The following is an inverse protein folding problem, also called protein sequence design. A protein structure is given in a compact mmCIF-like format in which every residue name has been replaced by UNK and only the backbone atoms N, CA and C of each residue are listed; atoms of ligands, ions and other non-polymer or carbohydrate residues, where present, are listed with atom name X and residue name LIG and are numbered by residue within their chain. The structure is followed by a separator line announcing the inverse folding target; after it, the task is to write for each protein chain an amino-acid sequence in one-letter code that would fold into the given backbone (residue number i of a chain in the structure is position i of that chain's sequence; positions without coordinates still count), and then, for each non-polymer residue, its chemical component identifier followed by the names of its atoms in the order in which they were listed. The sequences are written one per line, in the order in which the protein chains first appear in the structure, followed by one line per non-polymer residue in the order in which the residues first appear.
data_IF_300020657575
#
_entry.id   IF_300020657575
#
_cell.length_a   1.000
_cell.length_b   1.000
_cell.length_c   1.000
_cell.angle_alpha   90.00
_cell.angle_beta   90.00
_cell.angle_gamma   90.00
#
_symmetry.space_group_name_H-M   'P 1'
#
loop_
_entity.id
_entity.type
_entity.pdbx_description
1 polymer ?
#
# COMPACT_ATOMS: atom_id res chain seq x y z
N UNK A 1 7.88 17.87 -10.71
CA UNK A 1 7.39 17.87 -9.10
C UNK A 1 7.07 16.44 -8.78
N UNK A 2 7.36 15.70 -8.26
CA UNK A 2 6.65 14.33 -8.07
C UNK A 2 5.72 14.42 -7.15
N UNK A 3 4.72 14.04 -7.33
CA UNK A 3 3.49 13.87 -6.35
C UNK A 3 3.16 12.32 -5.59
N UNK A 4 3.12 12.36 -4.55
CA UNK A 4 3.02 11.77 -3.62
C UNK A 4 1.35 11.27 -3.12
N UNK A 5 0.62 10.34 -2.63
CA UNK A 5 -0.10 10.05 -2.32
C UNK A 5 -0.24 8.89 -1.05
N UNK A 6 -0.25 9.30 0.05
CA UNK A 6 0.14 8.59 1.52
C UNK A 6 -1.31 7.94 2.02
N UNK A 7 -1.90 7.13 1.98
CA UNK A 7 -3.15 6.15 1.99
C UNK A 7 -2.57 5.47 3.25
N UNK A 8 -3.00 6.34 4.89
CA UNK A 8 -2.67 5.60 6.13
C UNK A 8 -4.33 4.90 6.77
N UNK A 9 -4.02 3.68 6.92
CA UNK A 9 -4.87 3.32 7.99
C UNK A 9 -4.64 3.06 9.31
N UNK A 10 -5.18 4.40 10.44
CA UNK A 10 -5.14 4.62 11.27
C UNK A 10 -5.43 3.99 12.58
N UNK A 11 -6.04 2.65 11.85
CA UNK A 11 -6.11 1.16 13.06
C UNK A 11 -5.21 0.70 13.28
N UNK A 12 -3.88 0.34 11.93
CA UNK A 12 -3.25 0.01 12.12
C UNK A 12 -1.93 0.29 12.91
N UNK A 13 -1.61 -0.97 13.90
CA UNK A 13 -0.24 -0.72 14.67
C UNK A 13 -0.80 -0.34 16.31
N UNK A 14 -1.82 -0.41 16.74
CA UNK A 14 -2.60 0.08 17.62
C UNK A 14 -2.57 1.73 17.88
N UNK A 15 -2.96 2.18 16.19
CA UNK A 15 -2.99 3.72 16.49
C UNK A 15 -1.39 4.50 15.81
N UNK A 16 -0.28 3.65 15.54
CA UNK A 16 0.91 4.07 15.32
C UNK A 16 1.03 4.56 13.68
N UNK A 17 0.16 4.18 13.24
CA UNK A 17 0.27 4.60 11.55
C UNK A 17 -0.21 6.06 11.30
N UNK A 18 -0.56 6.54 12.36
CA UNK A 18 -0.63 8.34 12.17
C UNK A 18 0.67 8.56 12.37
N UNK A 19 0.98 8.66 13.11
CA UNK A 19 2.24 9.12 13.19
C UNK A 19 4.03 8.97 12.98
N UNK A 20 3.68 7.28 12.19
CA UNK A 20 4.68 6.91 10.96
C UNK A 20 4.31 7.84 9.78
N UNK A 21 3.06 8.11 9.41
CA UNK A 21 2.86 8.75 8.11
C UNK A 21 3.53 9.99 8.44
N UNK A 22 2.81 11.20 9.71
CA UNK A 22 3.72 12.00 10.55
C UNK A 22 5.43 11.95 9.93
N UNK A 23 5.99 11.18 10.23
CA UNK A 23 7.34 10.85 10.28
C UNK A 23 7.85 10.79 8.53
N UNK A 24 7.24 10.09 8.14
CA UNK A 24 7.36 9.68 6.37
C UNK A 24 7.33 11.11 5.76
N UNK A 25 6.26 11.68 5.68
CA UNK A 25 5.86 13.59 5.45
C UNK A 25 6.71 14.31 5.94
N UNK A 26 6.75 14.56 6.93
CA UNK A 26 8.09 15.10 7.51
C UNK A 26 9.84 14.90 6.98
N UNK A 27 10.21 14.23 6.83
CA UNK A 27 11.55 13.61 5.77
C UNK A 27 11.27 13.08 4.40
N UNK A 28 10.09 13.85 3.87
CA UNK A 28 9.95 13.63 2.47
C UNK A 28 10.74 15.18 1.89
N UNK A 29 11.02 15.49 0.72
CA UNK A 29 11.66 16.33 0.41
C UNK A 29 10.38 17.43 -0.14
N UNK A 30 10.69 18.61 0.21
CA UNK A 30 9.80 19.96 0.41
C UNK A 30 9.66 19.86 -1.38
N UNK A 31 10.29 19.12 -2.31
CA UNK A 31 9.87 19.21 -3.96
C UNK A 31 9.07 18.19 -4.06
N UNK A 32 8.63 17.08 -3.06
CA UNK A 32 7.64 16.58 -3.36
C UNK A 32 6.19 17.06 -2.77
N UNK A 33 5.10 17.02 -3.55
CA UNK A 33 3.84 17.38 -3.41
C UNK A 33 3.38 16.12 -2.50
N UNK A 34 2.62 16.20 -1.58
CA UNK A 34 2.20 14.76 -0.38
C UNK A 34 0.67 15.30 -0.40
N UNK A 35 0.17 14.08 -0.55
CA UNK A 35 -0.91 14.08 -0.10
C UNK A 35 -1.50 12.97 0.81
N UNK A 36 -1.76 13.54 1.91
CA UNK A 36 -2.18 12.12 3.13
C UNK A 36 -3.55 12.24 3.54
N UNK A 37 -3.56 11.16 3.23
CA UNK A 37 -5.54 10.47 3.65
C UNK A 37 -5.76 9.47 4.09
N UNK A 38 -6.42 9.64 5.09
CA UNK A 38 -6.85 8.52 6.13
C UNK A 38 -8.02 7.53 5.82
N UNK A 39 -7.84 6.07 6.11
CA UNK A 39 -8.99 5.53 5.81
C UNK A 39 -9.54 5.42 6.28
N UNK A 40 -11.30 5.80 6.28
CA UNK A 40 -12.43 5.81 7.08
C UNK A 40 -13.13 4.06 7.56
N UNK A 41 -12.94 3.46 6.22
CA UNK A 41 -13.42 2.45 6.33
C UNK A 41 -12.94 1.32 5.65
N UNK A 42 -13.29 -0.46 6.05
CA UNK A 42 -12.81 -1.10 5.14
C UNK A 42 -12.89 -1.43 3.86
N UNK A 43 -11.74 -1.40 2.61
CA UNK A 43 -12.11 -0.91 1.15
C UNK A 43 -11.80 0.54 1.02
N UNK A 44 -11.93 1.62 1.86
CA UNK A 44 -11.41 2.89 1.74
C UNK A 44 -10.04 3.15 1.13
N UNK A 45 -8.87 2.49 1.40
CA UNK A 45 -7.86 2.53 0.92
C UNK A 45 -7.97 2.02 -1.04
N UNK A 46 -8.58 1.17 -1.39
CA UNK A 46 -8.81 0.62 -2.76
C UNK A 46 -9.47 1.59 -3.36
N UNK A 47 -10.73 2.42 -2.47
CA UNK A 47 -11.44 3.80 -3.52
C UNK A 47 -10.46 4.57 -3.65
N UNK A 48 -9.41 5.23 -2.50
CA UNK A 48 -8.49 6.36 -2.67
C UNK A 48 -7.54 6.10 -3.95
N UNK A 49 -7.02 4.65 -3.56
CA UNK A 49 -5.98 4.23 -5.17
C UNK A 49 -6.47 4.30 -6.15
N UNK A 50 -7.86 3.80 -6.54
CA UNK A 50 -8.44 3.50 -7.60
C UNK A 50 -8.90 4.87 -8.12
N UNK A 51 -8.83 6.08 -7.12
CA UNK A 51 -9.21 7.61 -7.71
C UNK A 51 -8.39 7.54 -7.76
N UNK A 52 -6.91 8.12 -7.94
CA UNK A 52 -5.71 8.43 -7.77
C UNK A 52 -5.03 7.97 -8.47
N UNK A 53 -5.38 6.82 -9.38
CA UNK A 53 -4.36 5.93 -10.31
C UNK A 53 -3.81 6.60 -11.47
N UNK A 54 -4.15 7.84 -11.83
CA UNK A 54 -4.09 8.56 -12.69
C UNK A 54 -3.44 10.32 -12.76
N UNK A 55 -3.40 10.36 -11.70
CA UNK A 55 -3.03 12.16 -10.84
C UNK A 55 -1.99 11.98 -9.85
N UNK A 56 -1.48 11.22 -9.65
CA UNK A 56 -0.03 11.05 -8.65
C UNK A 56 0.92 9.99 -9.40
N UNK A 57 2.12 10.20 -9.11
CA UNK A 57 3.56 9.13 -9.42
C UNK A 57 3.84 8.27 -8.35
N UNK A 58 3.25 8.13 -7.32
CA UNK A 58 3.68 7.21 -6.39
C UNK A 58 2.38 7.42 -5.34
N UNK A 59 1.76 6.21 -4.70
CA UNK A 59 1.33 5.53 -3.58
C UNK A 59 1.62 5.11 -2.45
N UNK A 60 1.85 5.62 -1.33
CA UNK A 60 2.43 4.85 0.03
C UNK A 60 1.50 4.70 0.61
N UNK A 61 1.48 2.99 1.03
CA UNK A 61 0.64 2.42 1.91
C UNK A 61 1.03 2.40 3.52
N UNK A 62 0.65 3.28 4.24
CA UNK A 62 0.97 3.12 5.63
C UNK A 62 -0.19 2.47 6.62
N UNK A 63 0.64 1.19 6.51
CA UNK A 63 -0.56 0.12 7.50
C UNK A 63 -0.22 -1.47 7.53
N UNK A 64 -1.01 -2.23 7.69
CA UNK A 64 -0.75 -3.84 7.88
C UNK A 64 -0.48 -3.90 6.05
N UNK A 65 -0.40 -5.68 6.31
CA UNK A 65 -0.41 -6.35 4.72
C UNK A 65 -1.81 -6.09 4.10
N UNK A 66 -3.39 -6.09 4.90
CA UNK A 66 -4.54 -5.70 3.98
C UNK A 66 -4.26 -4.47 4.35
N UNK A 67 -3.99 -3.53 4.19
CA UNK A 67 -3.62 -1.96 3.47
C UNK A 67 -3.12 -1.97 2.28
N UNK A 68 -1.84 -2.68 2.00
CA UNK A 68 -0.94 -2.79 0.56
C UNK A 68 -1.96 -3.61 0.04
N UNK A 69 -2.66 -4.11 0.37
CA UNK A 69 -3.57 -5.39 -0.50
C UNK A 69 -4.49 -4.48 -0.90
N UNK A 70 -4.98 -3.69 -0.09
CA UNK A 70 -6.44 -3.09 -1.05
C UNK A 70 -5.84 -1.82 -1.42
N UNK A 71 -4.76 -1.19 -1.89
CA UNK A 71 -4.25 -0.28 -2.15
C UNK A 71 -3.95 -1.14 -3.38
N UNK A 72 -3.58 -2.22 -3.66
CA UNK A 72 -2.55 -3.09 -4.92
C UNK A 72 -4.47 -3.00 -5.52
N UNK A 73 -5.71 -4.09 -4.44
CA UNK A 73 -6.88 -4.29 -5.35
C UNK A 73 -7.32 -3.15 -6.29
N UNK A 74 -7.25 -1.85 -5.58
CA UNK A 74 -8.00 -0.72 -6.11
C UNK A 74 -7.27 -0.22 -7.31
N UNK A 75 -5.68 -0.25 -7.53
CA UNK A 75 -5.21 0.30 -8.61
C UNK A 75 -5.48 -1.21 -9.87
N UNK A 76 -5.68 -2.65 -9.66
CA UNK A 76 -5.93 -3.51 -10.38
C UNK A 76 -6.95 -3.20 -11.35
N UNK A 77 -8.03 -3.04 -10.10
CA UNK A 77 -9.64 -2.81 -11.01
C UNK A 77 -9.40 -1.65 -11.52
N UNK A 78 -8.57 -0.88 -11.71
CA UNK A 78 -8.82 0.24 -12.88
C UNK A 78 -8.49 -0.28 -13.95
N UNK A 79 -8.14 -1.45 -14.27
CA UNK A 79 -7.81 -2.13 -15.58
C UNK A 79 -6.74 -1.70 -16.68
N UNK A 80 -5.71 -0.91 -16.03
CA UNK A 80 -4.35 0.01 -16.63
C UNK A 80 -3.30 -1.44 -16.60
N UNK A 81 -2.71 -1.13 -17.48
CA UNK A 81 -1.16 -1.28 -17.53
C UNK A 81 -0.44 -1.17 -16.49
N UNK A 82 0.36 -2.02 -15.81
CA UNK A 82 1.42 -1.57 -15.10
C UNK A 82 2.56 -0.40 -14.87
N UNK A 83 2.50 -0.01 -16.53
CA UNK A 83 3.71 1.12 -16.65
C UNK A 83 2.36 2.42 -16.52
N UNK A 84 1.11 2.12 -16.98
CA UNK A 84 0.34 3.19 -16.46
C UNK A 84 -0.46 3.66 -14.96
N UNK A 85 0.26 2.54 -13.79
CA UNK A 85 -0.56 2.76 -12.41
C UNK A 85 0.97 3.63 -11.90
N UNK A 86 0.59 4.14 -10.75
CA UNK A 86 1.61 4.65 -9.97
C UNK A 86 2.41 3.75 -9.33
N UNK A 87 4.25 3.67 -9.21
CA UNK A 87 4.18 2.95 -7.78
C UNK A 87 3.99 3.41 -6.88
N UNK A 88 3.86 1.77 -6.44
CA UNK A 88 3.08 1.41 -5.17
C UNK A 88 4.86 1.17 -4.13
N UNK A 89 4.30 1.76 -3.41
CA UNK A 89 5.43 1.56 -1.55
C UNK A 89 4.86 1.44 -0.55
N UNK A 90 5.36 1.13 0.52
CA UNK A 90 4.21 0.38 1.63
C UNK A 90 5.55 0.53 2.98
N UNK A 91 4.99 1.68 4.00
CA UNK A 91 5.75 1.96 5.45
C UNK A 91 4.67 0.83 6.05
N UNK A 92 5.28 -0.11 6.47
CA UNK A 92 4.41 -1.45 7.61
C UNK A 92 4.09 -0.20 8.64
N UNK A 93 2.97 -1.00 9.31
CA UNK A 93 2.68 -0.52 10.73
C UNK A 93 1.78 -1.57 11.55
N UNK A 94 1.74 -2.91 10.18
CA UNK A 94 0.63 -4.19 10.98
C UNK A 94 1.66 -4.67 11.70
N UNK A 95 1.17 -5.72 12.52
CA UNK A 95 1.56 -6.59 13.60
C UNK A 95 2.61 -7.81 12.66
N UNK A 96 2.23 -8.47 11.57
CA UNK A 96 2.89 -9.87 10.32
C UNK A 96 3.61 -8.83 9.95
N UNK A 97 3.20 -7.70 9.22
CA UNK A 97 3.91 -7.11 7.74
C UNK A 97 4.77 -7.97 6.85
N UNK A 98 3.76 -9.29 6.98
CA UNK A 98 4.78 -10.23 5.79
C UNK A 98 5.23 -9.71 4.57
N UNK A 99 4.70 -8.78 3.70
CA UNK A 99 4.86 -7.61 2.75
C UNK A 99 6.49 -7.35 2.96
N UNK A 100 6.80 -6.88 4.47
CA UNK A 100 8.20 -6.30 4.69
C UNK A 100 9.05 -7.38 4.11
N UNK A 101 8.95 -8.63 5.10
CA UNK A 101 9.75 -9.71 4.46
C UNK A 101 10.38 -10.11 3.72
N UNK A 102 8.71 -10.29 2.92
CA UNK A 102 8.41 -11.19 1.58
C UNK A 102 9.62 -10.36 0.06
N UNK A 103 9.26 -8.46 0.56
CA UNK A 103 9.71 -8.00 -0.52
C UNK A 103 11.07 -7.33 0.02
N UNK A 104 11.34 -6.84 1.17
CA UNK A 104 12.68 -6.65 1.96
C UNK A 104 12.20 -4.80 2.18
N UNK A 105 11.11 -4.52 2.43
CA UNK A 105 10.85 -2.99 2.87
C UNK A 105 10.77 -2.84 4.01
N UNK A 106 11.45 -1.44 4.02
CA UNK A 106 12.14 -0.65 5.37
C UNK A 106 10.90 -0.58 5.92
N UNK A 107 11.25 -0.24 7.80
CA UNK A 107 10.25 -0.28 8.40
C UNK A 107 10.47 1.09 9.56
N UNK A 108 11.72 1.81 8.96
CA UNK A 108 12.16 2.93 9.38
C UNK A 108 11.30 4.16 8.54
N UNK A 109 10.64 5.37 9.01
CA UNK A 109 9.76 5.60 8.15
C UNK A 109 10.96 6.73 7.95
N UNK A 110 11.71 7.56 8.19
CA UNK A 110 13.29 8.33 7.80
C UNK A 110 13.80 7.88 6.70
N UNK A 111 13.93 6.47 7.21
CA UNK A 111 14.69 5.70 5.97
C UNK A 111 13.84 5.78 5.00
N UNK A 112 12.68 5.24 4.86
CA UNK A 112 11.42 5.29 3.92
C UNK A 112 11.82 6.24 2.93
N UNK A 113 11.58 7.30 3.86
CA UNK A 113 11.60 9.17 3.02
C UNK A 113 12.47 9.75 2.60
N UNK A 114 13.68 9.38 3.22
CA UNK A 114 14.89 10.05 2.32
C UNK A 114 15.19 8.64 1.20
N UNK A 115 14.94 7.57 0.83
CA UNK A 115 14.90 6.72 -0.36
C UNK A 115 13.83 6.64 -1.37
N UNK A 116 12.47 7.30 -0.68
CA UNK A 116 11.55 7.55 -1.92
C UNK A 116 11.53 7.80 -3.05
N UNK A 117 12.60 9.12 -2.91
CA UNK A 117 12.86 9.76 -4.22
C UNK A 117 13.56 9.43 -5.44
N UNK A 118 14.23 8.58 -4.88
CA UNK A 118 15.75 7.70 -5.70
C UNK A 118 15.61 6.09 -5.84
N UNK A 119 14.97 5.91 -5.53
CA UNK A 119 14.24 4.07 -5.47
C UNK A 119 13.54 4.17 -6.78
N UNK A 120 13.81 3.33 -7.68
CA UNK A 120 12.92 2.80 -8.69
C UNK A 120 11.72 1.67 -8.36
N UNK A 121 11.10 1.19 -9.02
CA UNK A 121 10.04 0.60 -8.84
C UNK A 121 10.55 -0.89 -9.64
N UNK A 122 9.88 -1.78 -9.82
CA UNK A 122 9.64 -3.22 -10.36
C UNK A 122 8.40 -3.54 -10.65
N UNK A 123 8.57 -4.27 -11.85
CA UNK A 123 6.47 -4.70 -11.98
C UNK A 123 6.99 -6.17 -10.56
N UNK A 124 5.83 -6.63 -10.39
CA UNK A 124 5.50 -7.01 -9.43
C UNK A 124 4.26 -8.42 -9.61
N UNK A 125 3.88 -9.65 -9.87
CA UNK A 125 2.94 -10.04 -10.31
C UNK A 125 1.94 -10.11 -9.11
N UNK A 126 0.57 -10.33 -9.54
CA UNK A 126 -0.61 -10.14 -8.83
C UNK A 126 -1.40 -11.21 -8.96
N UNK A 127 -1.33 -11.89 -8.08
CA UNK A 127 -2.18 -13.28 -8.04
C UNK A 127 -4.01 -13.07 -8.05
N UNK A 128 -4.56 -13.66 -9.32
CA UNK A 128 -6.30 -13.50 -8.91
C UNK A 128 -6.57 -14.77 -9.15
N UNK A 129 -7.60 -14.87 -7.77
CA UNK A 129 -8.47 -15.64 -7.24
C UNK A 129 -9.99 -15.24 -8.00
N UNK A 130 -10.68 -15.83 -8.48
CA UNK A 130 -12.21 -16.19 -9.04
C UNK A 130 -12.93 -17.01 -7.96
N UNK A 131 -13.98 -16.39 -7.96
CA UNK A 131 -15.07 -17.27 -6.81
C UNK A 131 -16.31 -16.82 -7.24
N UNK A 132 -17.40 -17.26 -6.36
CA UNK A 132 -19.17 -16.62 -7.14
C UNK A 132 -18.91 -14.97 -6.80
N UNK A 133 -18.37 -14.80 -5.99
CA UNK A 133 -18.49 -12.79 -5.74
C UNK A 133 -17.84 -12.53 -6.50
N UNK A 134 -16.98 -12.90 -7.87
CA UNK A 134 -16.24 -12.09 -8.63
C UNK A 134 -14.44 -12.62 -8.28
N UNK A 135 -13.71 -11.39 -8.81
CA UNK A 135 -12.69 -11.93 -9.11
C UNK A 135 -11.59 -10.95 -7.79
N UNK A 136 -10.69 -11.35 -7.00
CA UNK A 136 -9.73 -10.76 -5.75
C UNK A 136 -8.39 -10.74 -6.39
N UNK A 137 -8.03 -9.92 -6.59
CA UNK A 137 -6.36 -9.93 -6.45
C UNK A 137 -5.62 -10.11 -5.01
N UNK A 138 -4.41 -10.75 -4.82
CA UNK A 138 -3.46 -10.74 -3.59
C UNK A 138 -2.21 -10.91 -3.69
N UNK A 139 -1.18 -10.14 -3.17
CA UNK A 139 -0.11 -9.68 -3.63
C UNK A 139 0.84 -10.92 -2.88
N UNK A 140 0.77 -11.37 -1.11
CA UNK A 140 1.52 -12.47 -1.01
C UNK A 140 1.33 -13.66 -1.17
N UNK A 141 -0.21 -14.63 -0.80
CA UNK A 141 -0.99 -16.02 -0.13
C UNK A 141 -1.97 -15.73 -0.67
N UNK A 142 -3.01 -16.54 -1.35
CA UNK A 142 -4.37 -17.06 -1.06
C UNK A 142 -4.33 -18.29 -0.02
N UNK A 143 -5.19 -18.52 0.76
CA UNK A 143 -5.31 -19.81 1.54
C UNK A 143 -6.20 -20.05 1.35
N UNK A 144 -7.16 -21.84 1.38
CA UNK A 144 -8.20 -22.17 1.76
C UNK A 144 -8.30 -23.01 2.70
N UNK A 145 -9.19 -23.82 2.38
CA UNK A 145 -9.79 -25.11 3.91
C UNK A 145 -8.91 -24.70 5.23
N UNK A 146 -8.25 -25.98 5.74
CA UNK A 146 -7.32 -26.04 6.83
C UNK A 146 -6.55 -24.61 6.41
N UNK A 147 -6.03 -24.52 6.11
CA UNK A 147 -4.82 -23.33 5.93
C UNK A 147 -5.94 -21.86 6.80
N UNK A 148 -6.96 -21.79 6.14
CA UNK A 148 -7.25 -19.95 6.66
C UNK A 148 -8.15 -20.63 7.75
N UNK A 149 -8.68 -21.68 8.21
CA UNK A 149 -8.89 -21.72 9.69
C UNK A 149 -8.01 -21.26 10.68
N UNK A 150 -6.56 -21.79 10.04
CA UNK A 150 -5.73 -21.75 11.38
C UNK A 150 -4.94 -20.37 11.15
N UNK A 151 -5.08 -19.63 10.59
CA UNK A 151 -5.04 -18.08 10.41
C UNK A 151 -5.77 -17.29 11.12
N UNK A 152 -7.02 -17.42 11.28
CA UNK A 152 -8.40 -16.49 11.86
C UNK A 152 -8.31 -16.52 13.18
#
# INVERSE_FOLDING_TARGET
MTSYLVIVNPASGRGRARLRADVLRSGLPKSCHVEVVETGHRGAAAELAASRATSVDRIIAVGGDGTLNEVLSGLVATGRSAQELPELSFLPAGTANAATRAFGFNSDPDAVAGALPEVDSRPVDVGIVSHEGGERPFLLWFGAGYDAVVIE
#
